data_IF_319537829403
#
_entry.id   IF_319537829403
#
_cell.length_a   1.000
_cell.length_b   1.000
_cell.length_c   1.000
_cell.angle_alpha   90.00
_cell.angle_beta   90.00
_cell.angle_gamma   90.00
#
_symmetry.space_group_name_H-M   'P 1'
#
loop_
_entity.id
_entity.type
_entity.pdbx_description
1 polymer ?
#
# COMPACT_ATOMS: atom_id res chain seq x y z
N UNK A 1 -17.66 1.90 -3.77
CA UNK A 1 -16.71 0.92 -4.44
C UNK A 1 -16.05 1.95 -5.49
N UNK A 2 -14.82 2.27 -5.90
CA UNK A 2 -14.25 2.73 -6.86
C UNK A 2 -14.20 1.03 -7.95
N UNK A 3 -14.47 1.48 -8.92
CA UNK A 3 -14.66 0.38 -10.21
C UNK A 3 -13.40 -0.40 -9.97
N UNK A 4 -13.37 -1.52 -9.72
CA UNK A 4 -11.94 -2.76 -10.20
C UNK A 4 -11.47 -2.77 -11.46
N UNK A 5 -11.49 -1.82 -12.19
CA UNK A 5 -11.22 -1.66 -13.21
C UNK A 5 -10.91 -0.06 -13.67
N UNK A 6 -9.64 -0.07 -14.27
CA UNK A 6 -9.13 1.07 -14.75
C UNK A 6 -9.29 0.81 -16.16
N UNK A 7 -10.04 2.14 -16.72
CA UNK A 7 -10.26 1.88 -18.54
C UNK A 7 -9.25 3.25 -18.83
N UNK A 8 -9.19 3.38 -20.07
CA UNK A 8 -8.47 4.80 -20.55
C UNK A 8 -9.22 6.52 -20.38
N UNK A 9 -10.36 5.67 -20.25
CA UNK A 9 -11.34 7.19 -20.14
C UNK A 9 -10.96 7.74 -18.33
N UNK A 10 -11.29 6.37 -17.74
CA UNK A 10 -10.70 7.06 -16.35
C UNK A 10 -9.57 7.75 -16.07
N UNK A 11 -8.61 7.21 -16.49
CA UNK A 11 -6.73 7.23 -16.06
C UNK A 11 -7.02 8.80 -17.12
N UNK A 12 -7.74 8.85 -18.05
CA UNK A 12 -7.93 9.99 -18.72
C UNK A 12 -8.57 11.51 -17.63
N UNK A 13 -9.20 11.16 -17.28
CA UNK A 13 -10.03 12.13 -16.15
C UNK A 13 -9.42 12.32 -15.03
N UNK A 14 -9.11 10.92 -14.06
CA UNK A 14 -8.01 11.14 -13.61
C UNK A 14 -7.03 12.43 -12.94
N UNK A 15 -6.30 12.35 -14.65
CA UNK A 15 -4.97 12.92 -14.54
C UNK A 15 -5.29 14.20 -15.31
N UNK A 16 -6.38 14.25 -16.08
CA UNK A 16 -6.06 15.61 -17.05
C UNK A 16 -6.06 17.04 -16.56
N UNK A 17 -6.21 17.02 -15.36
CA UNK A 17 -5.57 18.37 -14.73
C UNK A 17 -3.90 18.47 -14.52
N UNK A 18 -3.77 17.29 -13.71
CA UNK A 18 -2.10 17.22 -12.95
C UNK A 18 -1.10 17.08 -14.14
N UNK A 19 -1.42 16.21 -15.49
CA UNK A 19 -0.90 15.72 -16.49
C UNK A 19 -1.22 16.92 -17.54
N UNK A 20 -2.25 17.65 -17.39
CA UNK A 20 -2.20 18.52 -18.72
C UNK A 20 -2.51 18.26 -20.43
N UNK A 21 -2.82 16.41 -20.16
CA UNK A 21 -3.16 15.78 -21.43
C UNK A 21 -3.91 16.12 -22.40
N UNK A 22 -4.02 16.07 -23.56
CA UNK A 22 -5.12 15.48 -24.35
C UNK A 22 -5.34 14.57 -24.94
N UNK A 23 -6.48 13.84 -25.61
CA UNK A 23 -6.88 13.26 -26.23
C UNK A 23 -6.50 13.01 -27.37
N UNK A 24 -5.65 12.55 -28.53
CA UNK A 24 -4.80 12.80 -29.48
C UNK A 24 -5.55 11.81 -30.84
N UNK A 25 -5.56 10.29 -30.43
CA UNK A 25 -5.95 9.32 -31.26
C UNK A 25 -6.97 8.02 -30.51
N UNK A 26 -7.42 7.74 -30.99
CA UNK A 26 -7.95 6.17 -30.69
C UNK A 26 -9.37 6.53 -29.40
N UNK A 27 -9.95 7.69 -29.99
CA UNK A 27 -11.35 8.18 -28.94
C UNK A 27 -12.22 7.34 -29.43
N UNK A 28 -12.47 6.29 -30.09
CA UNK A 28 -12.96 5.28 -30.28
C UNK A 28 -12.91 3.82 -28.88
N UNK A 29 -11.87 4.35 -28.06
CA UNK A 29 -11.50 2.78 -27.23
C UNK A 29 -11.18 3.49 -26.05
N UNK A 30 -12.54 4.10 -25.82
CA UNK A 30 -12.24 4.86 -24.27
C UNK A 30 -12.37 3.72 -22.88
N UNK A 31 -13.14 2.71 -23.36
CA UNK A 31 -13.16 1.69 -22.57
C UNK A 31 -12.32 0.23 -22.44
N UNK A 32 -11.37 0.60 -23.65
CA UNK A 32 -10.06 -0.09 -23.50
C UNK A 32 -9.14 -0.03 -21.66
N UNK A 33 -8.74 -1.32 -21.67
CA UNK A 33 -8.84 -1.42 -20.18
C UNK A 33 -7.44 -2.49 -20.03
N UNK A 34 -7.16 -2.74 -18.59
CA UNK A 34 -5.30 -2.86 -18.40
C UNK A 34 -5.89 -4.39 -18.55
N UNK A 35 -4.90 -5.39 -18.96
CA UNK A 35 -5.04 -7.01 -19.31
C UNK A 35 -4.92 -7.51 -17.91
N UNK A 36 -6.24 -8.47 -17.38
CA UNK A 36 -5.97 -8.77 -15.89
C UNK A 36 -4.91 -9.79 -16.05
N UNK A 37 -3.93 -10.54 -17.17
CA UNK A 37 -2.60 -11.35 -16.80
C UNK A 37 -1.78 -10.45 -16.50
N UNK A 38 -1.61 -9.28 -17.10
CA UNK A 38 -0.79 -8.18 -16.80
C UNK A 38 -0.35 -8.06 -15.49
N UNK A 39 -1.65 -7.33 -14.81
CA UNK A 39 -1.97 -7.21 -13.45
C UNK A 39 -1.50 -7.87 -12.61
N UNK A 40 -1.65 -9.34 -12.69
CA UNK A 40 -1.23 -10.60 -11.84
C UNK A 40 0.07 -10.76 -12.06
N UNK A 41 0.47 -10.57 -13.37
CA UNK A 41 1.74 -10.67 -13.54
C UNK A 41 3.09 -10.04 -12.67
N UNK A 42 2.32 -8.41 -12.92
CA UNK A 42 3.00 -7.23 -12.09
C UNK A 42 3.25 -7.87 -10.54
N UNK A 43 4.30 -7.30 -10.16
CA UNK A 43 4.89 -7.02 -8.60
C UNK A 43 4.29 -6.12 -8.11
N UNK A 44 3.88 -5.28 -8.41
CA UNK A 44 3.26 -4.16 -8.20
C UNK A 44 2.58 -3.07 -9.30
N UNK A 45 1.42 -2.34 -9.03
CA UNK A 45 1.01 -1.41 -10.28
C UNK A 45 1.93 -0.56 -10.73
N UNK A 46 3.51 -0.34 -10.45
CA UNK A 46 4.52 0.46 -10.83
C UNK A 46 5.13 -0.08 -11.76
N UNK A 47 4.63 -1.28 -12.21
CA UNK A 47 5.11 -2.35 -13.28
C UNK A 47 3.98 -1.45 -14.38
N UNK A 48 3.67 -1.46 -14.40
CA UNK A 48 2.48 -1.49 -15.67
C UNK A 48 2.44 0.37 -15.98
N UNK A 49 3.21 0.61 -16.07
CA UNK A 49 3.79 1.75 -16.58
C UNK A 49 5.24 1.96 -16.78
N UNK A 50 6.22 2.90 -18.39
CA UNK A 50 6.76 3.10 -18.34
C UNK A 50 7.22 3.56 -19.93
N UNK A 51 8.90 3.86 -19.97
CA UNK A 51 9.07 4.12 -21.44
C UNK A 51 8.74 3.16 -22.12
N UNK A 52 8.80 3.24 -23.43
CA UNK A 52 8.42 2.26 -24.96
C UNK A 52 9.64 1.41 -24.20
N UNK A 53 8.96 -0.03 -24.51
CA UNK A 53 9.83 -0.90 -24.01
C UNK A 53 9.22 -2.04 -24.87
N UNK A 54 9.60 -2.94 -25.70
CA UNK A 54 9.36 -3.68 -27.05
C UNK A 54 8.98 -5.55 -26.19
N UNK A 55 9.74 -5.39 -24.79
CA UNK A 55 9.85 -7.18 -24.17
C UNK A 55 8.70 -7.07 -23.51
N UNK A 56 8.47 -5.78 -22.64
CA UNK A 56 7.49 -5.74 -21.58
C UNK A 56 5.84 -5.51 -22.46
N UNK A 57 5.27 -6.16 -22.74
CA UNK A 57 3.86 -5.96 -22.69
C UNK A 57 2.55 -5.50 -22.18
N UNK A 58 1.39 -5.23 -22.32
CA UNK A 58 0.34 -5.19 -21.53
C UNK A 58 0.70 -3.45 -20.78
N UNK A 59 1.77 -2.80 -21.09
CA UNK A 59 1.87 -1.46 -20.32
C UNK A 59 1.30 -0.77 -20.87
N UNK A 60 1.08 1.27 -20.01
CA UNK A 60 1.21 2.25 -20.25
C UNK A 60 2.47 2.53 -20.93
N UNK A 61 2.86 2.70 -22.69
CA UNK A 61 3.89 3.51 -23.09
C UNK A 61 4.44 4.52 -22.92
N UNK A 62 5.00 5.24 -22.44
CA UNK A 62 5.29 6.62 -22.36
C UNK A 62 6.24 7.18 -23.58
N UNK A 63 6.27 7.53 -24.47
CA UNK A 63 7.16 8.07 -25.54
C UNK A 63 7.27 9.35 -25.09
N UNK A 64 8.62 9.89 -24.82
CA UNK A 64 9.64 11.34 -24.59
C UNK A 64 10.02 11.22 -25.80
N UNK A 65 11.16 12.64 -26.09
CA UNK A 65 11.84 12.57 -26.93
C UNK A 65 12.67 11.81 -27.38
N UNK A 66 13.31 10.67 -26.48
CA UNK A 66 14.18 10.16 -26.93
C UNK A 66 13.50 8.61 -27.83
N UNK A 67 12.57 8.49 -27.06
CA UNK A 67 11.41 7.16 -27.44
C UNK A 67 11.20 7.68 -29.19
N UNK A 68 10.54 9.20 -29.49
CA UNK A 68 10.01 9.44 -30.58
C UNK A 68 11.17 9.68 -31.90
N UNK A 69 12.80 10.40 -31.31
CA UNK A 69 13.90 9.97 -32.14
C UNK A 69 13.73 8.60 -32.55
N UNK A 70 14.24 7.91 -31.66
CA UNK A 70 14.05 6.55 -31.65
C UNK A 70 13.32 5.84 -32.60
N UNK A 71 11.79 6.24 -32.79
CA UNK A 71 11.09 5.88 -33.45
C UNK A 71 11.36 6.85 -34.98
N UNK A 72 11.70 7.43 -35.54
CA UNK A 72 11.95 8.74 -36.37
C UNK A 72 13.01 8.89 -37.47
N UNK A 73 14.52 8.50 -36.22
CA UNK A 73 15.31 8.16 -36.51
C UNK A 73 16.20 7.07 -37.56
N UNK A 74 15.04 6.34 -38.41
CA UNK A 74 15.90 5.27 -39.73
C UNK A 74 14.96 5.55 -40.88
N UNK A 75 15.64 4.20 -41.42
CA UNK A 75 14.65 4.45 -42.42
C UNK A 75 13.50 4.75 -42.52
N UNK A 76 12.50 4.74 -43.60
CA UNK A 76 10.57 5.39 -43.72
C UNK A 76 10.48 3.46 -43.48
N UNK A 77 11.15 2.49 -44.26
CA UNK A 77 10.85 1.05 -43.80
C UNK A 77 10.79 0.51 -42.06
N UNK A 78 11.79 0.69 -42.04
CA UNK A 78 12.21 0.60 -40.55
C UNK A 78 11.46 1.32 -39.29
N UNK A 79 10.95 2.41 -39.33
CA UNK A 79 10.01 3.87 -38.92
C UNK A 79 8.64 2.69 -38.78
N UNK A 80 8.45 2.29 -39.91
CA UNK A 80 6.93 1.66 -40.01
C UNK A 80 6.80 0.45 -39.17
N UNK A 81 8.30 -0.61 -38.97
CA UNK A 81 7.84 -1.72 -38.63
C UNK A 81 8.55 -1.47 -37.03
N UNK A 82 8.84 -0.64 -36.59
CA UNK A 82 8.81 -0.02 -35.58
C UNK A 82 7.81 0.44 -34.54
N UNK A 83 7.02 1.15 -35.57
CA UNK A 83 5.79 2.03 -35.05
C UNK A 83 4.87 0.42 -34.84
N UNK A 84 4.65 0.04 -35.71
CA UNK A 84 3.58 -1.31 -36.01
C UNK A 84 3.83 -2.16 -35.18
N UNK A 85 5.23 -2.53 -34.51
CA UNK A 85 5.31 -3.17 -33.17
C UNK A 85 4.88 -2.74 -32.09
N UNK A 86 4.27 -1.29 -31.58
CA UNK A 86 4.22 -0.83 -30.52
C UNK A 86 2.70 -1.24 -30.28
N UNK A 87 1.67 -1.60 -31.14
CA UNK A 87 0.42 -2.52 -31.43
C UNK A 87 0.41 -3.54 -30.60
N UNK A 88 1.26 -4.92 -31.39
CA UNK A 88 2.04 -5.85 -31.09
C UNK A 88 2.18 -6.28 -28.75
N UNK A 89 2.20 -4.95 -28.60
CA UNK A 89 2.36 -4.80 -27.00
C UNK A 89 1.17 -4.93 -26.37
N UNK A 90 -0.02 -4.26 -27.16
CA UNK A 90 -1.13 -4.79 -26.51
C UNK A 90 -1.23 -3.86 -25.05
N UNK A 91 -0.75 -2.10 -25.35
CA UNK A 91 -0.68 -1.25 -24.31
C UNK A 91 -2.27 -0.92 -23.87
N UNK A 92 -2.66 -0.53 -22.91
CA UNK A 92 -4.15 0.09 -22.51
C UNK A 92 -3.51 1.23 -23.14
N UNK A 93 -2.63 2.01 -22.98
CA UNK A 93 -2.71 3.44 -23.38
C UNK A 93 -1.62 3.86 -24.40
N UNK A 94 -1.45 4.97 -24.71
CA UNK A 94 0.23 5.21 -25.32
C UNK A 94 0.61 6.66 -25.33
N UNK A 95 1.23 7.07 -24.63
CA UNK A 95 1.29 8.60 -24.06
C UNK A 95 2.74 9.34 -24.15
N UNK A 96 2.10 10.47 -25.42
CA UNK A 96 3.30 11.40 -25.79
C UNK A 96 3.34 12.61 -24.92
N UNK A 97 4.35 12.37 -24.07
CA UNK A 97 5.05 13.23 -23.40
C UNK A 97 6.48 14.26 -23.84
N UNK A 98 6.85 15.06 -23.06
CA UNK A 98 7.99 16.03 -23.32
C UNK A 98 7.56 17.34 -24.36
N UNK A 99 6.37 17.51 -24.38
CA UNK A 99 5.83 18.13 -25.82
C UNK A 99 5.63 17.69 -26.81
N UNK A 100 5.94 16.29 -27.03
CA UNK A 100 6.18 15.90 -28.66
C UNK A 100 4.98 15.73 -29.34
N UNK A 101 5.20 16.22 -30.84
CA UNK A 101 4.77 15.64 -31.81
C UNK A 101 4.69 14.45 -32.32
N UNK A 102 3.27 13.76 -32.30
CA UNK A 102 3.17 12.15 -32.19
C UNK A 102 3.18 11.80 -33.98
N UNK A 103 4.47 11.23 -34.75
CA UNK A 103 4.56 11.23 -36.14
C UNK A 103 3.25 10.68 -36.57
N UNK A 104 2.53 10.96 -37.70
CA UNK A 104 1.14 10.89 -38.49
C UNK A 104 0.94 9.57 -38.60
N UNK A 105 1.90 8.90 -39.07
CA UNK A 105 1.82 7.45 -38.59
C UNK A 105 1.14 6.56 -37.73
N UNK A 106 2.24 7.26 -36.40
CA UNK A 106 1.64 6.43 -35.62
C UNK A 106 0.34 6.63 -34.61
N UNK A 107 -0.46 8.07 -35.55
CA UNK A 107 -1.81 8.73 -34.79
C UNK A 107 -2.43 7.65 -36.20
N UNK A 108 -2.00 7.26 -37.43
CA UNK A 108 -2.88 6.54 -38.06
C UNK A 108 -3.48 5.18 -37.25
N UNK A 109 -2.48 4.98 -37.34
CA UNK A 109 -1.81 3.42 -36.47
C UNK A 109 -3.09 3.42 -34.98
N UNK A 110 -2.96 4.52 -34.26
CA UNK A 110 -3.90 4.44 -33.49
C UNK A 110 -5.41 4.37 -33.36
N UNK A 111 -5.57 5.02 -34.52
CA UNK A 111 -6.98 5.43 -34.60
C UNK A 111 -7.44 4.09 -35.43
N UNK A 112 -6.48 3.36 -36.54
CA UNK A 112 -6.97 1.74 -36.51
C UNK A 112 -7.58 0.78 -35.64
N UNK A 113 -6.12 0.50 -34.90
CA UNK A 113 -5.87 -0.46 -33.76
C UNK A 113 -6.80 -0.23 -32.46
N UNK A 114 -7.82 1.31 -32.87
CA UNK A 114 -8.39 1.75 -31.58
C UNK A 114 -7.46 1.37 -30.19
N UNK A 115 -6.03 2.36 -30.28
CA UNK A 115 -5.38 2.30 -29.37
C UNK A 115 -5.61 3.67 -28.42
N UNK A 116 -5.84 3.93 -27.69
CA UNK A 116 -5.99 5.32 -27.32
C UNK A 116 -4.38 6.08 -26.97
N UNK A 117 -4.70 7.30 -27.55
CA UNK A 117 -3.17 7.96 -27.39
C UNK A 117 -3.34 9.43 -26.50
N UNK A 118 -2.68 9.89 -25.66
CA UNK A 118 -2.89 10.83 -25.03
C UNK A 118 -1.45 11.79 -25.26
N UNK A 119 -1.34 12.68 -25.52
CA UNK A 119 -0.21 14.18 -25.71
C UNK A 119 -0.15 14.96 -24.50
N UNK A 120 1.33 15.32 -23.79
CA UNK A 120 1.07 16.08 -22.97
C UNK A 120 2.31 16.98 -22.53
N UNK A 121 2.37 18.40 -22.10
CA UNK A 121 3.53 19.14 -22.38
C UNK A 121 4.61 18.31 -21.44
N UNK A 122 3.91 17.99 -20.72
CA UNK A 122 4.64 17.67 -19.45
C UNK A 122 6.00 16.63 -19.57
N UNK A 123 6.72 16.27 -18.59
CA UNK A 123 8.10 15.42 -18.61
C UNK A 123 7.65 14.02 -18.72
N UNK A 124 7.99 13.21 -19.76
CA UNK A 124 8.09 11.67 -19.81
C UNK A 124 8.40 11.07 -18.55
N UNK A 125 9.57 11.50 -17.46
CA UNK A 125 9.66 11.13 -16.51
C UNK A 125 8.91 11.69 -14.93
N UNK A 126 7.78 12.51 -14.87
CA UNK A 126 6.77 13.21 -14.24
C UNK A 126 5.67 12.77 -14.54
N UNK A 127 5.45 12.15 -15.74
CA UNK A 127 3.90 11.22 -16.18
C UNK A 127 4.27 10.19 -15.71
N UNK A 128 5.49 8.97 -15.81
CA UNK A 128 5.82 7.81 -15.60
C UNK A 128 5.82 8.02 -13.76
N UNK A 129 6.06 8.96 -13.06
CA UNK A 129 6.36 8.95 -11.47
C UNK A 129 4.40 9.37 -11.01
N UNK A 130 3.65 9.86 -11.38
CA UNK A 130 2.08 10.06 -11.48
C UNK A 130 1.44 8.92 -11.60
N UNK A 131 1.78 8.48 -12.78
CA UNK A 131 1.33 7.31 -13.14
C UNK A 131 1.50 6.10 -12.42
N UNK A 132 2.56 5.82 -12.25
CA UNK A 132 3.15 4.59 -10.93
C UNK A 132 2.39 4.74 -9.71
N UNK A 133 2.45 5.85 -9.03
CA UNK A 133 1.81 6.18 -7.82
C UNK A 133 0.70 6.10 -8.07
N UNK A 134 -0.08 6.06 -8.95
CA UNK A 134 -1.89 5.74 -9.08
C UNK A 134 -2.27 4.36 -9.30
N UNK A 135 -1.29 3.51 -9.93
CA UNK A 135 -1.34 2.36 -10.79
C UNK A 135 -1.26 1.95 -9.14
N UNK A 136 -0.31 1.68 -8.50
CA UNK A 136 0.27 1.09 -6.98
C UNK A 136 -0.48 1.75 -6.30
N UNK A 137 -1.35 2.35 -6.63
CA UNK A 137 -2.40 2.32 -5.15
C UNK A 137 -3.77 1.60 -5.30
N UNK A 138 -4.17 1.31 -6.92
CA UNK A 138 -5.27 1.16 -7.61
C UNK A 138 -5.16 -0.57 -7.35
N UNK A 139 -4.01 -0.76 -7.95
CA UNK A 139 -4.12 -2.37 -7.92
C UNK A 139 -3.26 -3.03 -6.64
N UNK A 140 -3.40 -2.01 -5.72
CA UNK A 140 -2.69 -2.59 -4.24
C UNK A 140 -3.46 -3.99 -3.90
N UNK A 141 -2.58 -4.78 -3.56
CA UNK A 141 -3.68 -6.26 -2.80
C UNK A 141 -4.20 -6.07 -1.48
N UNK A 142 -5.45 -6.07 -1.31
CA UNK A 142 -6.19 -5.05 -0.44
C UNK A 142 -7.29 -6.66 0.59
N UNK A 143 -7.06 -6.33 2.23
CA UNK A 143 -7.74 -7.36 3.13
C UNK A 143 -8.55 -6.38 4.00
N UNK A 144 -9.14 -7.10 4.63
CA UNK A 144 -9.62 -6.22 6.09
C UNK A 144 -9.65 -7.24 6.90
N UNK A 145 -9.06 -6.49 8.03
CA UNK A 145 -8.43 -7.10 9.62
C UNK A 145 -10.06 -6.89 10.44
N UNK A 146 -10.51 -7.47 11.73
CA UNK A 146 -10.81 -7.04 12.85
C UNK A 146 -10.13 -6.56 13.77
N UNK A 147 -9.98 -5.38 14.17
CA UNK A 147 -9.95 -5.06 15.28
C UNK A 147 -9.22 -3.49 15.40
N UNK A 148 -8.63 -3.34 16.71
CA UNK A 148 -8.49 -1.66 16.72
C UNK A 148 -6.94 -1.46 16.05
N UNK A 149 -7.41 -0.20 15.13
CA UNK A 149 -5.80 0.09 14.12
C UNK A 149 -5.18 1.76 14.75
N UNK A 150 -4.04 1.83 15.36
CA UNK A 150 -3.52 3.12 16.20
C UNK A 150 -2.53 3.32 15.92
N UNK A 151 -1.80 4.34 16.05
CA UNK A 151 -0.41 5.15 16.10
C UNK A 151 -0.43 5.19 17.23
N UNK A 152 0.29 4.33 17.76
CA UNK A 152 1.42 4.34 19.53
C UNK A 152 2.73 4.77 19.03
N UNK A 153 2.83 5.84 19.58
CA UNK A 153 4.22 6.15 19.51
C UNK A 153 4.97 6.51 17.87
N UNK A 154 4.36 7.01 17.20
CA UNK A 154 4.67 7.46 15.93
C UNK A 154 4.47 5.65 15.05
N UNK A 155 4.37 4.43 15.93
CA UNK A 155 4.26 3.25 15.33
C UNK A 155 2.73 2.78 14.76
N UNK A 156 2.40 2.26 13.77
CA UNK A 156 1.00 1.56 13.54
C UNK A 156 0.99 0.26 14.05
N UNK A 157 0.06 0.02 14.91
CA UNK A 157 -0.25 -1.37 15.79
C UNK A 157 -1.66 -1.65 15.59
N UNK A 158 -1.49 -2.95 14.97
CA UNK A 158 -3.05 -3.28 14.96
C UNK A 158 -3.49 -4.42 16.31
N UNK A 159 -4.26 -3.92 16.71
CA UNK A 159 -4.89 -5.01 18.00
C UNK A 159 -5.46 -6.10 17.78
N UNK A 160 -5.64 -7.01 18.15
CA UNK A 160 -6.48 -7.91 17.42
C UNK A 160 -6.47 -8.77 18.57
N UNK A 161 -7.67 -10.07 18.40
CA UNK A 161 -8.18 -10.78 19.22
C UNK A 161 -9.94 -10.72 19.66
N UNK A 162 -10.01 -12.15 20.62
CA UNK A 162 -11.40 -12.33 20.51
C UNK A 162 -12.48 -11.27 20.75
N UNK A 163 -13.58 -11.33 20.28
CA UNK A 163 -14.59 -10.56 20.75
C UNK A 163 -15.03 -10.40 22.12
N UNK A 164 -14.61 -9.05 22.93
CA UNK A 164 -15.11 -9.15 24.05
C UNK A 164 -14.31 -8.57 25.37
N UNK A 165 -12.73 -8.82 24.62
CA UNK A 165 -11.27 -8.68 24.88
C UNK A 165 -11.58 -7.01 25.74
N UNK A 166 -12.32 -6.05 25.18
CA UNK A 166 -12.09 -4.53 26.04
C UNK A 166 -10.86 -4.11 25.04
N UNK A 167 -10.75 -5.12 23.10
CA UNK A 167 -9.82 -3.58 22.31
C UNK A 167 -10.36 -2.14 22.27
N UNK A 168 -11.88 -2.17 22.13
CA UNK A 168 -11.90 -0.41 22.07
C UNK A 168 -11.99 0.03 23.43
N UNK A 169 -12.17 -0.44 24.53
CA UNK A 169 -11.68 0.27 25.44
C UNK A 169 -10.37 0.46 25.56
N UNK A 170 -9.09 -0.44 25.48
CA UNK A 170 -8.26 -0.17 25.67
C UNK A 170 -7.72 0.58 24.75
N UNK A 171 -8.47 0.78 23.16
CA UNK A 171 -7.87 2.07 22.10
C UNK A 171 -8.72 3.31 23.34
N UNK A 172 -9.72 3.63 23.68
CA UNK A 172 -9.93 4.47 24.27
C UNK A 172 -9.17 4.79 25.36
N UNK A 173 -8.39 4.22 26.44
CA UNK A 173 -7.36 4.12 26.99
C UNK A 173 -6.45 4.68 26.62
N UNK A 174 -6.05 4.65 25.67
CA UNK A 174 -4.76 4.68 24.45
C UNK A 174 -4.04 6.11 23.80
N UNK A 175 -5.78 6.27 23.60
CA UNK A 175 -5.90 7.56 23.14
C UNK A 175 -6.08 8.56 24.40
N UNK A 176 -6.69 8.87 25.02
CA UNK A 176 -6.48 9.31 26.60
C UNK A 176 -5.00 9.59 27.09
N UNK A 177 -3.91 8.52 26.48
CA UNK A 177 -2.60 8.76 26.95
C UNK A 177 -1.95 9.43 25.78
N UNK A 178 -2.72 10.01 24.67
CA UNK A 178 -1.92 10.71 23.96
C UNK A 178 -1.66 10.05 22.29
N UNK A 179 -2.32 8.27 22.38
CA UNK A 179 -2.05 8.27 20.72
C UNK A 179 -3.17 8.38 20.06
N UNK A 180 -2.89 8.16 18.78
CA UNK A 180 -4.06 8.40 17.56
C UNK A 180 -5.12 6.88 17.05
N UNK A 181 -6.15 7.35 17.05
CA UNK A 181 -7.02 6.01 16.27
C UNK A 181 -6.80 6.23 14.93
N UNK A 182 -6.65 5.45 14.14
CA UNK A 182 -6.70 5.05 12.97
C UNK A 182 -8.24 4.57 12.35
N UNK A 183 -8.54 3.18 12.87
CA UNK A 183 -9.58 3.23 12.57
C UNK A 183 -10.06 1.44 14.07
N UNK A 184 -11.79 1.63 14.29
CA UNK A 184 -12.02 0.41 15.38
C UNK A 184 -12.96 0.02 14.45
N UNK A 185 -13.05 -1.50 14.47
CA UNK A 185 -13.60 -2.76 14.22
C UNK A 185 -13.35 -3.00 12.71
N UNK A 186 -13.45 -2.53 11.83
CA UNK A 186 -12.99 -3.26 10.59
C UNK A 186 -11.52 -2.53 10.30
N UNK A 187 -10.36 -2.73 9.63
CA UNK A 187 -9.12 -2.06 9.20
C UNK A 187 -9.05 -2.27 7.69
N UNK A 188 -8.93 -1.76 6.98
CA UNK A 188 -8.57 -1.97 5.52
C UNK A 188 -6.97 -2.10 5.24
N UNK A 189 -6.50 -3.33 4.86
CA UNK A 189 -5.27 -2.93 5.00
C UNK A 189 -4.51 -2.71 3.06
N UNK A 190 -3.90 -2.35 2.89
CA UNK A 190 -3.27 -2.56 1.29
C UNK A 190 -1.67 -2.98 1.37
N UNK A 191 -1.14 -3.32 0.58
CA UNK A 191 -0.12 -3.19 0.19
C UNK A 191 0.73 -2.82 -1.14
N UNK A 192 1.59 -1.91 0.04
CA UNK A 192 2.13 -0.29 -0.59
C UNK A 192 2.86 -0.97 -1.49
N UNK A 193 3.77 -1.59 -1.22
CA UNK A 193 5.11 -2.28 -1.69
C UNK A 193 5.35 -3.84 -1.13
N UNK A 194 6.57 -4.62 -1.42
CA UNK A 194 6.99 -5.77 -1.30
C UNK A 194 7.23 -6.12 0.22
N UNK A 195 7.13 -5.26 0.93
CA UNK A 195 7.71 -4.62 2.66
C UNK A 195 6.98 -4.19 3.25
N UNK A 196 5.58 -3.90 2.72
CA UNK A 196 4.95 -2.24 3.49
C UNK A 196 3.51 -2.74 3.40
N UNK A 197 2.92 -2.37 4.32
CA UNK A 197 1.41 -2.47 4.22
C UNK A 197 0.93 -1.15 5.03
N UNK A 198 -0.13 -0.72 4.41
CA UNK A 198 -0.85 0.38 4.85
C UNK A 198 -2.27 0.19 5.49
N UNK A 199 -2.59 1.07 6.70
CA UNK A 199 -4.03 0.45 7.12
C UNK A 199 -4.24 1.90 7.47
N UNK A 200 -6.10 1.95 6.78
CA UNK A 200 -7.07 2.88 6.94
C UNK A 200 -8.00 2.39 7.64
N UNK A 201 -8.79 3.44 8.02
CA UNK A 201 -10.27 3.27 8.04
C UNK A 201 -11.05 3.29 7.40
N UNK A 202 -11.84 2.03 7.14
CA UNK A 202 -13.55 2.55 5.87
C UNK A 202 -13.68 3.82 6.03
N UNK A 203 -14.42 4.24 4.96
CA UNK A 203 -15.17 5.91 5.15
C UNK A 203 -16.06 5.75 6.03
N UNK A 204 -17.19 5.29 5.89
CA UNK A 204 -18.28 4.87 6.74
C UNK A 204 -18.18 4.93 8.47
N UNK A 205 -17.10 4.20 8.76
CA UNK A 205 -16.48 4.36 10.05
C UNK A 205 -15.45 5.61 10.85
N UNK A 206 -15.21 6.71 9.87
CA UNK A 206 -13.95 7.11 10.02
C UNK A 206 -14.20 8.02 11.50
N UNK A 207 -13.71 8.10 12.59
CA UNK A 207 -13.08 8.52 13.12
C UNK A 207 -13.98 8.19 14.48
N UNK A 208 -14.71 7.39 14.31
CA UNK A 208 -15.89 6.28 15.47
C UNK A 208 -14.70 5.38 16.02
N UNK A 209 -15.34 5.12 17.35
CA UNK A 209 -14.85 4.18 18.64
C UNK A 209 -16.31 3.37 18.90
N UNK A 210 -16.58 2.03 18.93
CA UNK A 210 -17.75 1.80 19.20
C UNK A 210 -17.01 1.18 21.08
N UNK A 211 -18.20 1.75 21.83
CA UNK A 211 -17.09 1.51 23.42
C UNK A 211 -18.59 0.81 24.17
N UNK A 212 -18.52 -0.51 24.88
CA UNK A 212 -19.91 -1.15 24.73
C UNK A 212 -20.50 -0.49 26.26
N UNK A 213 -21.66 -0.11 26.47
CA UNK A 213 -22.34 0.40 27.36
C UNK A 213 -22.30 1.73 27.41
N UNK A 214 -21.49 2.56 26.21
CA UNK A 214 -21.19 3.93 26.12
C UNK A 214 -22.22 4.09 24.54
N UNK A 215 -21.73 3.11 23.65
CA UNK A 215 -22.13 3.56 22.75
C UNK A 215 -21.04 3.89 21.44
N UNK A 216 -21.40 4.42 20.09
CA UNK A 216 -20.41 5.02 19.03
C UNK A 216 -19.62 6.35 19.32
N UNK A 217 -18.87 6.48 19.90
CA UNK A 217 -17.78 7.70 19.87
C UNK A 217 -17.20 8.37 19.20
N UNK A 218 -17.45 9.56 18.25
CA UNK A 218 -16.83 10.31 17.29
C UNK A 218 -15.21 11.05 18.32
N UNK A 219 -14.18 10.00 18.10
CA UNK A 219 -13.02 10.25 18.80
C UNK A 219 -12.73 11.53 18.16
N UNK A 220 -12.79 12.60 16.79
CA UNK A 220 -12.46 13.75 16.91
C UNK A 220 -13.28 14.54 17.26
N UNK A 221 -14.31 14.54 17.07
CA UNK A 221 -15.32 15.41 18.03
C UNK A 221 -14.42 15.82 19.62
N UNK A 222 -14.60 14.58 20.16
CA UNK A 222 -13.63 14.28 21.55
C UNK A 222 -12.75 14.92 22.25
N UNK A 223 -11.59 14.33 21.43
CA UNK A 223 -10.31 14.28 21.29
C UNK A 223 -9.46 15.30 20.91
N UNK A 224 -10.01 15.89 19.75
CA UNK A 224 -9.74 16.46 18.61
C UNK A 224 -8.79 16.00 17.66
N UNK A 225 -8.35 17.09 16.84
CA UNK A 225 -7.36 16.16 15.04
C UNK A 225 -6.71 15.42 15.36
N UNK A 226 -5.72 15.86 16.71
CA UNK A 226 -4.65 15.23 16.85
C UNK A 226 -4.65 13.51 17.32
N UNK A 227 -5.72 13.15 17.91
CA UNK A 227 -6.33 12.03 18.21
C UNK A 227 -6.70 11.07 17.38
N UNK A 228 -6.85 11.25 16.04
CA UNK A 228 -7.13 10.66 15.10
C UNK A 228 -6.10 10.60 13.52
N UNK A 229 -6.32 9.67 13.06
CA UNK A 229 -5.18 9.25 11.80
C UNK A 229 -5.52 8.71 10.91
N UNK A 230 -5.73 9.44 9.45
CA UNK A 230 -6.78 8.45 8.43
C UNK A 230 -5.90 7.28 7.86
N UNK A 231 -4.58 7.01 8.22
CA UNK A 231 -3.82 5.69 7.88
C UNK A 231 -2.50 5.88 8.18
N UNK A 232 -2.13 4.58 8.72
CA UNK A 232 -0.72 4.29 9.16
C UNK A 232 0.24 2.92 8.53
N UNK A 233 1.45 3.03 8.48
CA UNK A 233 1.68 1.60 8.05
C UNK A 233 1.77 0.76 9.53
N UNK A 234 0.85 -0.35 9.07
CA UNK A 234 1.36 -1.85 10.04
C UNK A 234 2.59 -2.16 10.02
N UNK A 235 3.15 -2.03 11.30
CA UNK A 235 4.33 -2.31 11.95
C UNK A 235 4.39 -3.62 13.14
N UNK A 236 3.30 -3.84 13.84
CA UNK A 236 3.19 -4.16 14.83
C UNK A 236 1.55 -4.80 15.02
N UNK A 237 1.63 -6.32 15.26
CA UNK A 237 0.25 -6.59 15.86
C UNK A 237 0.38 -6.96 16.91
N UNK A 238 -0.20 -6.64 17.82
CA UNK A 238 -0.63 -6.81 19.21
C UNK A 238 -2.06 -7.90 19.29
N UNK A 239 -1.61 -9.09 19.55
CA UNK A 239 -2.53 -10.11 19.72
C UNK A 239 -3.44 -10.32 21.07
N UNK A 240 -4.20 -9.93 21.47
CA UNK A 240 -5.19 -10.02 23.20
C UNK A 240 -5.69 -11.76 23.12
N UNK A 241 -4.94 -12.14 23.75
CA UNK A 241 -5.69 -13.68 24.47
C UNK A 241 -6.16 -13.67 25.98
N UNK A 242 -7.16 -14.68 26.01
CA UNK A 242 -7.49 -14.64 27.38
C UNK A 242 -5.96 -15.84 27.91
N UNK A 243 -6.13 -16.06 29.36
CA UNK A 243 -5.29 -17.04 30.04
C UNK A 243 -5.18 -18.31 29.54
N UNK A 244 -6.04 -18.61 29.26
CA UNK A 244 -6.60 -20.39 28.94
C UNK A 244 -5.70 -20.47 27.96
N UNK A 245 -5.97 -19.77 26.84
CA UNK A 245 -5.73 -19.64 25.22
C UNK A 245 -3.88 -19.33 25.37
N UNK A 246 -3.45 -18.25 26.59
CA UNK A 246 -2.05 -18.19 26.80
C UNK A 246 -1.44 -19.76 27.08
N UNK A 247 -2.05 -20.14 27.96
CA UNK A 247 -0.81 -20.84 29.06
C UNK A 247 -1.06 -22.42 27.56
N UNK A 248 -1.99 -22.96 26.91
CA UNK A 248 -2.11 -23.80 25.98
C UNK A 248 -1.42 -23.64 24.37
N UNK A 249 -1.45 -22.17 24.29
CA UNK A 249 -0.99 -22.01 22.48
C UNK A 249 0.68 -21.31 22.13
N UNK A 250 0.78 -20.62 23.61
CA UNK A 250 2.05 -19.53 23.54
C UNK A 250 2.81 -19.86 24.72
N UNK A 251 4.29 -20.04 24.21
CA UNK A 251 5.41 -20.23 24.76
C UNK A 251 5.60 -18.28 25.56
N UNK A 252 5.48 -18.15 26.85
CA UNK A 252 6.08 -17.37 27.70
C UNK A 252 7.30 -16.13 27.20
N UNK A 253 8.49 -16.52 26.72
CA UNK A 253 9.42 -16.10 26.17
C UNK A 253 9.23 -16.80 24.64
N UNK A 254 9.14 -15.98 23.33
CA UNK A 254 9.43 -17.35 22.19
C UNK A 254 10.65 -17.05 21.78
N UNK A 255 11.24 -17.82 21.59
CA UNK A 255 12.65 -17.89 21.01
C UNK A 255 13.08 -17.25 19.56
N UNK A 256 11.70 -17.28 18.64
CA UNK A 256 12.12 -16.42 17.90
C UNK A 256 10.82 -15.61 17.76
N UNK A 257 11.15 -14.54 16.59
CA UNK A 257 9.43 -13.28 16.52
C UNK A 257 8.95 -14.16 15.92
N UNK A 258 7.62 -14.01 16.75
CA UNK A 258 6.81 -14.33 16.17
C UNK A 258 5.80 -12.87 15.35
N UNK A 259 5.53 -13.79 14.21
CA UNK A 259 4.75 -13.13 13.00
C UNK A 259 4.05 -13.42 12.33
N UNK A 260 3.12 -12.66 11.82
CA UNK A 260 1.62 -12.73 10.83
C UNK A 260 1.89 -12.23 9.58
N UNK A 261 1.21 -13.28 8.35
CA UNK A 261 1.48 -13.12 7.16
C UNK A 261 0.30 -12.31 7.21
N UNK A 262 0.77 -11.04 5.97
CA UNK A 262 -0.61 -9.78 5.64
C UNK A 262 -0.42 -9.32 4.35
N UNK A 263 -1.33 -9.98 3.36
CA UNK A 263 -0.77 -9.95 1.62
C UNK A 263 0.70 -10.10 1.70
N UNK A 264 1.33 -11.32 1.97
CA UNK A 264 2.77 -11.87 1.61
C UNK A 264 3.58 -10.73 2.03
N UNK A 265 3.11 -9.93 3.30
CA UNK A 265 4.19 -9.05 3.80
C UNK A 265 4.05 -9.85 5.64
N UNK A 266 5.22 -10.55 6.10
CA UNK A 266 5.46 -11.03 7.38
C UNK A 266 5.92 -9.58 8.33
N UNK A 267 4.32 -9.56 9.14
CA UNK A 267 4.44 -8.66 10.44
C UNK A 267 4.57 -8.95 11.58
N UNK A 268 5.28 -8.25 12.45
CA UNK A 268 5.83 -8.76 13.65
C UNK A 268 4.04 -8.63 14.16
N UNK A 269 4.17 -9.44 15.42
CA UNK A 269 3.36 -9.93 16.07
C UNK A 269 3.69 -10.13 17.57
N UNK A 270 2.84 -9.87 18.61
CA UNK A 270 3.22 -9.76 20.19
C UNK A 270 2.08 -10.49 20.55
N UNK A 271 1.84 -11.45 22.07
CA UNK A 271 0.73 -11.69 21.99
C UNK A 271 1.16 -11.26 23.81
N UNK A 272 -0.30 -10.24 24.06
CA UNK A 272 -0.83 -9.92 25.33
C UNK A 272 -1.53 -11.17 25.96
N UNK A 273 -1.30 -12.04 27.32
CA UNK A 273 -2.31 -12.16 27.92
C UNK A 273 -2.92 -11.06 28.65
N UNK A 274 -4.68 -10.68 28.61
CA UNK A 274 -5.83 -10.07 29.42
C UNK A 274 -5.78 -10.99 30.61
N UNK A 275 -5.66 -9.79 31.39
CA UNK A 275 -5.99 -10.68 33.07
C UNK A 275 -6.44 -9.33 34.05
N UNK A 276 -7.45 -9.59 34.86
CA UNK A 276 -8.07 -8.58 35.52
C UNK A 276 -6.58 -8.02 36.51
N UNK A 277 -6.87 -6.36 36.54
CA UNK A 277 -5.74 -5.87 37.31
C UNK A 277 -4.46 -5.47 36.73
N UNK A 278 -4.51 -6.37 35.04
CA UNK A 278 -3.15 -6.11 34.62
C UNK A 278 -3.65 -4.62 33.82
N UNK A 279 -2.78 -3.55 33.43
CA UNK A 279 -3.07 -2.36 33.12
C UNK A 279 -2.54 -3.15 31.41
N UNK A 280 -3.01 -3.13 30.21
CA UNK A 280 -2.81 -3.51 29.32
C UNK A 280 -2.20 -2.30 28.60
N UNK A 281 -2.98 -1.29 28.38
CA UNK A 281 -2.33 -0.22 27.53
C UNK A 281 -0.73 0.21 28.04
N UNK A 282 -0.14 0.02 28.94
CA UNK A 282 1.06 0.07 29.78
C UNK A 282 2.04 -0.89 29.02
N UNK A 283 1.35 -2.41 28.83
CA UNK A 283 1.99 -3.54 28.30
C UNK A 283 2.47 -3.24 26.46
N UNK A 284 0.79 -2.65 26.23
CA UNK A 284 1.32 -2.28 24.86
C UNK A 284 2.18 -1.11 24.57
N UNK A 285 2.26 -0.13 24.84
CA UNK A 285 3.31 1.17 24.94
C UNK A 285 4.56 0.14 25.43
N UNK A 286 4.85 -0.97 26.16
CA UNK A 286 5.92 -1.05 26.70
C UNK A 286 6.32 -2.38 25.20
N UNK A 287 5.57 -2.96 24.58
CA UNK A 287 5.72 -3.77 23.69
C UNK A 287 6.19 -2.85 22.30
N UNK A 288 5.35 -1.76 21.94
CA UNK A 288 5.88 -0.87 21.33
C UNK A 288 7.10 -0.42 21.37
N UNK A 289 7.64 0.36 22.55
CA UNK A 289 8.47 0.74 22.51
C UNK A 289 10.03 -0.72 22.48
N UNK A 290 9.49 -1.90 22.60
CA UNK A 290 11.01 -3.10 22.35
C UNK A 290 10.74 -2.93 21.05
N UNK A 291 9.67 -2.97 20.33
CA UNK A 291 9.44 -3.53 19.09
C UNK A 291 10.63 -1.93 18.28
N UNK A 292 10.39 -0.78 18.60
CA UNK A 292 11.09 0.22 18.09
C UNK A 292 12.53 0.25 18.02
N UNK A 293 13.00 -0.21 19.84
CA UNK A 293 14.16 -0.64 19.82
C UNK A 293 14.54 -1.51 18.72
N UNK A 294 13.89 -2.41 18.66
CA UNK A 294 14.75 -3.52 17.49
C UNK A 294 14.84 -3.34 16.52
N UNK A 295 13.64 -2.77 15.95
CA UNK A 295 13.90 -1.89 14.69
C UNK A 295 15.07 -1.18 14.59
N UNK A 296 15.95 -0.29 15.31
CA UNK A 296 17.05 -0.01 15.75
C UNK A 296 18.08 -0.89 15.82
N UNK A 297 18.33 -2.04 15.87
CA UNK A 297 18.83 -3.23 15.55
C UNK A 297 19.75 -3.29 16.93
N UNK A 298 18.59 -2.58 18.23
CA UNK A 298 18.72 -3.50 19.94
C UNK A 298 17.94 -4.65 20.05
N UNK A 299 18.33 -5.64 20.25
CA UNK A 299 17.85 -7.00 20.55
C UNK A 299 17.83 -7.11 22.09
N UNK A 300 17.39 -6.73 23.28
CA UNK A 300 17.74 -6.62 24.82
C UNK A 300 17.82 -8.63 24.58
N UNK A 301 17.04 -9.85 24.35
CA UNK A 301 16.47 -10.81 24.23
C UNK A 301 18.06 -11.39 24.05
N UNK A 302 18.58 -10.84 22.48
CA UNK A 302 19.59 -11.40 22.31
C UNK A 302 20.60 -10.89 22.93
N UNK A 303 21.48 -9.60 23.80
CA UNK A 303 22.21 -9.35 24.33
C UNK A 303 22.11 -10.13 25.37
N UNK A 304 21.02 -10.57 26.12
CA UNK A 304 21.30 -11.25 27.10
C UNK A 304 21.52 -12.74 27.43
N UNK A 305 21.16 -13.04 26.33
CA UNK A 305 21.50 -14.88 25.58
C UNK A 305 23.05 -14.32 25.10
N UNK A 306 23.72 -13.45 25.08
CA UNK A 306 24.76 -13.52 24.84
C UNK A 306 25.78 -12.88 25.67
N UNK A 307 25.43 -12.40 26.68
CA UNK A 307 26.07 -12.01 28.04
C UNK A 307 26.04 -13.25 28.59
N UNK A 308 24.77 -14.51 28.80
CA UNK A 308 24.67 -15.06 29.91
C UNK A 308 25.50 -16.54 29.03
N UNK A 309 25.67 -16.74 27.91
CA UNK A 309 26.78 -17.45 27.18
C UNK A 309 28.25 -17.27 27.87
N UNK A 310 28.36 -16.11 27.20
CA UNK A 310 29.97 -15.75 27.78
C UNK A 310 30.02 -15.99 29.46
N UNK A 311 29.09 -15.44 29.87
CA UNK A 311 29.55 -15.69 31.31
C UNK A 311 29.88 -17.17 31.93
N UNK A 312 28.67 -18.14 30.93
CA UNK A 312 28.60 -19.85 31.51
C UNK A 312 30.05 -19.77 30.81
N UNK A 313 30.68 -19.55 29.63
CA UNK A 313 31.97 -19.96 29.14
C UNK A 313 33.25 -19.41 29.98
N UNK A 314 32.92 -18.19 30.83
CA UNK A 314 34.07 -18.05 31.64
C UNK A 314 34.11 -18.31 33.28
N UNK A 315 33.29 -19.10 33.58
CA UNK A 315 33.19 -20.45 34.84
C UNK A 315 33.06 -19.21 35.70
N UNK A 316 31.94 -18.25 35.97
CA UNK A 316 31.99 -17.54 36.69
C UNK A 316 30.56 -17.93 37.11
#
# INVERSE_FOLDING_TARGET
MKPTVVSADVLFEDHRATLKWEWVAGLGASERRFDEVAIRAARSGADLVGYLNYIHPYRVQILGEREVAYLSNASPEDCARRIARIVTLEPPVLVMADGQIAPDTLLSLCERAQLPMFATPESAAFVIDVLRAYLSKYFADRTSMHGVFMDILGMGVMITGESGLGKSELGMELISRGHGLVADDAVDLFRVNQTSIEGRCPDLLLNLLEVRGIGLLDIKAIFGETAVRRRMRLKLIVHLVRRETMEREYERIPYEPLTQDVLGVPVRKVIIQVEAGRNIAVLVEAAVRNAILQLRGIDTYQEFVERHRKAMESGN
#
